data_IF_682603752091
#
_entry.id   IF_682603752091
#
_cell.length_a   1.000
_cell.length_b   1.000
_cell.length_c   1.000
_cell.angle_alpha   90.00
_cell.angle_beta   90.00
_cell.angle_gamma   90.00
#
_symmetry.space_group_name_H-M   'P 1'
#
loop_
_entity.id
_entity.type
_entity.pdbx_description
1 polymer ?
#
# COMPACT_ATOMS: atom_id res chain seq x y z
N UNK A 1 8.55 35.87 -35.06
CA UNK A 1 8.45 34.66 -34.61
C UNK A 1 7.28 33.80 -34.96
N UNK A 2 7.25 32.38 -35.97
CA UNK A 2 6.18 32.04 -36.34
C UNK A 2 6.61 30.67 -35.58
N UNK A 3 5.59 30.16 -35.13
CA UNK A 3 5.65 28.80 -34.49
C UNK A 3 4.76 27.91 -35.05
N UNK A 4 4.97 26.60 -34.72
CA UNK A 4 3.95 25.32 -35.46
C UNK A 4 2.62 25.64 -34.49
N UNK A 5 1.86 25.15 -35.19
CA UNK A 5 0.56 25.16 -34.92
C UNK A 5 0.52 23.46 -34.65
N UNK A 6 0.21 22.87 -33.54
CA UNK A 6 -0.16 21.22 -33.75
C UNK A 6 -1.90 21.48 -33.10
N UNK A 7 -2.40 20.18 -33.82
CA UNK A 7 -3.57 20.27 -33.40
C UNK A 7 -4.01 19.19 -31.93
N UNK A 8 -5.00 20.14 -30.78
CA UNK A 8 -5.14 19.30 -29.76
C UNK A 8 -5.36 17.92 -30.05
N UNK A 9 -4.96 17.35 -29.28
CA UNK A 9 -5.28 15.62 -29.32
C UNK A 9 -6.05 15.47 -27.80
N UNK A 10 -6.87 16.24 -27.50
CA UNK A 10 -7.99 15.96 -26.18
C UNK A 10 -8.71 14.60 -26.27
N UNK A 11 -8.52 14.10 -25.15
CA UNK A 11 -8.93 12.74 -24.82
C UNK A 11 -10.74 12.59 -25.12
N UNK A 12 -11.04 11.56 -25.68
CA UNK A 12 -12.91 11.85 -25.90
C UNK A 12 -13.44 11.35 -24.62
N UNK A 13 -12.81 10.46 -23.76
CA UNK A 13 -13.28 9.88 -22.53
C UNK A 13 -13.21 10.70 -21.25
N UNK A 14 -11.91 11.42 -21.32
CA UNK A 14 -11.80 12.17 -20.03
C UNK A 14 -11.45 13.87 -20.06
N UNK A 15 -11.02 14.19 -21.56
CA UNK A 15 -11.67 16.09 -21.68
C UNK A 15 -13.27 16.39 -21.87
N UNK A 16 -13.16 17.76 -21.11
CA UNK A 16 -14.56 17.70 -20.66
C UNK A 16 -14.78 18.63 -22.37
N UNK A 17 -14.25 18.81 -23.31
CA UNK A 17 -14.31 19.33 -24.36
C UNK A 17 -12.94 18.96 -25.58
N UNK A 18 -12.72 19.30 -26.99
CA UNK A 18 -12.16 18.98 -27.99
C UNK A 18 -10.88 20.22 -27.91
N UNK A 19 -11.39 21.26 -27.41
CA UNK A 19 -10.52 22.56 -26.98
C UNK A 19 -9.80 22.48 -26.51
N UNK A 20 -8.39 22.97 -26.78
CA UNK A 20 -7.03 23.10 -25.30
C UNK A 20 -6.71 24.70 -25.45
N UNK A 21 -6.44 24.88 -24.28
CA UNK A 21 -5.43 26.31 -24.17
C UNK A 21 -4.68 26.83 -25.44
N UNK A 22 -4.34 27.44 -25.95
CA UNK A 22 -3.76 28.13 -27.33
C UNK A 22 -2.37 28.24 -26.93
N UNK A 23 -1.85 28.54 -25.56
CA UNK A 23 -0.91 28.75 -25.19
C UNK A 23 -0.02 27.72 -24.77
N UNK A 24 -0.61 26.89 -24.02
CA UNK A 24 0.07 25.50 -23.22
C UNK A 24 -0.60 24.54 -23.34
N UNK A 25 -1.07 24.52 -24.54
CA UNK A 25 -1.79 22.87 -25.60
C UNK A 25 -3.04 22.00 -23.79
N UNK A 26 -2.70 22.90 -23.21
CA UNK A 26 -3.46 22.16 -22.18
C UNK A 26 -5.17 21.99 -22.29
N UNK A 27 -5.64 20.44 -22.31
CA UNK A 27 -7.14 19.93 -22.09
C UNK A 27 -7.47 20.53 -21.01
N UNK A 28 -9.50 20.77 -21.06
CA UNK A 28 -10.10 21.05 -19.69
C UNK A 28 -10.37 19.04 -19.27
N UNK A 29 -9.60 18.91 -17.82
CA UNK A 29 -9.98 17.47 -17.90
C UNK A 29 -11.20 17.12 -16.67
N UNK A 30 -11.99 16.51 -17.22
CA UNK A 30 -12.86 15.81 -16.23
C UNK A 30 -12.70 15.18 -14.55
N UNK A 31 -12.88 15.59 -13.50
CA UNK A 31 -13.06 14.78 -12.52
C UNK A 31 -12.44 13.76 -12.09
N UNK A 32 -11.47 13.27 -11.48
CA UNK A 32 -10.59 12.36 -11.57
C UNK A 32 -9.88 12.06 -12.51
N UNK A 33 -9.18 12.90 -13.59
CA UNK A 33 -8.68 12.66 -14.64
C UNK A 33 -7.23 13.56 -14.93
N UNK A 34 -5.98 13.65 -15.19
CA UNK A 34 -5.37 14.10 -15.22
C UNK A 34 -4.21 13.62 -16.56
N UNK A 35 -3.37 15.04 -17.03
CA UNK A 35 -2.55 14.91 -17.91
C UNK A 35 -2.97 16.10 -19.36
N UNK A 36 -1.63 16.45 -20.02
CA UNK A 36 -2.25 17.95 -21.22
C UNK A 36 -3.15 17.62 -22.08
N UNK A 37 -3.56 15.65 -22.47
CA UNK A 37 -4.62 15.65 -22.80
C UNK A 37 -5.72 14.42 -22.40
N UNK A 38 -5.60 15.08 -20.70
CA UNK A 38 -6.57 14.40 -20.02
C UNK A 38 -6.78 12.93 -20.61
N UNK A 39 -5.25 11.70 -21.05
CA UNK A 39 -5.85 10.44 -21.21
C UNK A 39 -5.06 9.89 -19.58
N UNK A 40 -4.78 9.96 -18.72
CA UNK A 40 -4.61 9.69 -17.59
C UNK A 40 -5.47 9.99 -16.49
N UNK A 41 -5.55 8.60 -15.20
CA UNK A 41 -6.48 8.87 -14.51
C UNK A 41 -6.01 9.50 -13.11
N UNK A 42 -6.05 10.61 -12.66
CA UNK A 42 -5.55 11.53 -11.38
C UNK A 42 -4.82 10.28 -10.46
N UNK A 43 -4.03 10.89 -9.31
CA UNK A 43 -3.72 9.74 -8.54
C UNK A 43 -5.04 9.69 -7.61
N UNK A 44 -4.60 8.43 -6.81
CA UNK A 44 -5.61 7.72 -6.04
C UNK A 44 -6.96 7.36 -6.92
N UNK A 45 -6.81 7.19 -8.18
CA UNK A 45 -7.90 6.86 -8.87
C UNK A 45 -7.60 5.74 -10.31
N UNK A 46 -8.63 4.82 -10.72
CA UNK A 46 -8.21 3.77 -11.32
C UNK A 46 -9.04 3.44 -12.90
N UNK A 47 -8.54 3.20 -13.81
CA UNK A 47 -9.35 3.29 -14.89
C UNK A 47 -10.35 1.94 -14.79
N UNK A 48 -11.51 1.97 -14.68
CA UNK A 48 -12.41 0.85 -14.74
C UNK A 48 -13.54 1.53 -15.55
N UNK A 49 -14.25 0.97 -16.93
CA UNK A 49 -14.79 0.56 -18.11
C UNK A 49 -15.20 2.36 -18.73
N UNK A 50 -13.70 2.59 -19.20
CA UNK A 50 -13.53 4.30 -19.62
C UNK A 50 -14.09 5.03 -18.98
N UNK A 51 -14.13 5.55 -17.81
CA UNK A 51 -14.08 6.71 -16.70
C UNK A 51 -12.75 6.15 -15.32
N UNK A 52 -12.70 7.57 -14.54
CA UNK A 52 -11.47 7.03 -13.72
C UNK A 52 -12.18 6.97 -12.23
N UNK A 53 -12.34 5.99 -11.46
CA UNK A 53 -12.72 5.53 -10.46
C UNK A 53 -11.90 5.72 -9.04
N UNK A 54 -12.69 6.68 -8.06
CA UNK A 54 -11.49 7.23 -7.02
C UNK A 54 -11.34 6.05 -5.99
N UNK A 55 -10.65 5.98 -5.47
CA UNK A 55 -9.93 4.87 -4.77
C UNK A 55 -10.20 5.43 -3.19
N UNK A 56 -10.44 6.58 -3.11
CA UNK A 56 -10.39 7.52 -1.55
C UNK A 56 -11.49 7.32 -0.84
N UNK A 57 -11.86 6.32 -1.08
CA UNK A 57 -13.26 5.40 0.04
C UNK A 57 -13.01 4.92 1.52
N UNK A 58 -14.21 4.78 2.02
CA UNK A 58 -13.66 4.37 3.52
C UNK A 58 -13.17 3.34 4.16
N UNK A 59 -12.81 2.31 2.87
CA UNK A 59 -11.56 1.67 2.92
C UNK A 59 -10.19 1.60 2.17
N UNK A 60 -10.23 1.64 0.92
CA UNK A 60 -9.60 1.87 0.38
C UNK A 60 -8.37 2.99 0.70
N UNK A 61 -9.50 4.08 1.03
CA UNK A 61 -8.76 5.36 1.32
C UNK A 61 -8.09 5.32 2.25
N UNK A 62 -8.44 4.73 3.39
CA UNK A 62 -7.90 3.92 4.97
C UNK A 62 -6.25 3.55 4.73
N UNK A 63 -6.11 2.75 3.58
CA UNK A 63 -4.92 1.92 3.59
C UNK A 63 -4.22 2.72 2.90
N UNK A 64 -4.26 3.48 1.65
CA UNK A 64 -3.86 4.24 1.03
C UNK A 64 -3.06 4.91 1.96
N UNK A 65 -4.04 6.09 2.91
CA UNK A 65 -3.40 6.72 3.69
C UNK A 65 -2.14 6.51 4.36
N UNK A 66 -1.97 5.09 5.00
CA UNK A 66 -1.10 4.32 5.91
C UNK A 66 0.08 3.98 5.04
N UNK A 67 -0.46 3.51 3.49
CA UNK A 67 0.86 3.63 2.58
C UNK A 67 1.26 4.99 2.34
N UNK A 68 0.75 5.96 2.25
CA UNK A 68 0.85 7.25 2.20
C UNK A 68 2.00 8.17 3.43
N UNK A 69 1.86 7.19 4.49
CA UNK A 69 2.48 7.72 5.60
C UNK A 69 3.97 6.70 5.73
N UNK A 70 3.62 5.62 5.26
CA UNK A 70 4.90 4.70 5.07
C UNK A 70 5.94 5.38 3.90
N UNK A 71 5.36 6.06 3.10
CA UNK A 71 6.18 6.29 1.95
C UNK A 71 6.58 7.87 2.23
N UNK A 72 6.47 8.44 2.94
CA UNK A 72 6.84 9.67 3.63
C UNK A 72 7.80 9.18 4.40
N UNK A 73 7.97 8.19 5.40
CA UNK A 73 8.93 7.85 6.12
C UNK A 73 9.79 7.05 5.31
N UNK A 74 9.89 6.62 4.59
CA UNK A 74 10.78 5.77 3.43
C UNK A 74 11.33 6.87 3.26
N UNK A 75 10.71 7.68 2.45
CA UNK A 75 11.79 9.05 1.70
C UNK A 75 12.04 9.57 2.43
N UNK A 76 11.76 10.01 3.47
CA UNK A 76 12.91 10.63 4.61
C UNK A 76 14.44 9.98 5.18
N UNK A 77 14.63 8.74 4.39
CA UNK A 77 15.51 7.92 4.52
C UNK A 77 16.81 7.36 3.86
N UNK A 78 17.66 8.14 3.92
CA UNK A 78 18.97 7.65 2.66
C UNK A 78 18.75 6.05 2.97
N UNK A 79 18.41 5.47 1.68
CA UNK A 79 18.28 4.03 2.34
C UNK A 79 19.52 3.42 1.17
N UNK A 80 20.07 4.24 0.22
CA UNK A 80 21.05 4.41 -0.66
C UNK A 80 22.10 4.01 -0.02
N UNK A 81 22.52 4.29 1.31
CA UNK A 81 23.22 3.96 2.84
C UNK A 81 23.36 2.47 3.34
N UNK A 82 21.94 1.95 3.16
CA UNK A 82 21.21 0.72 3.79
C UNK A 82 21.61 -0.30 2.99
N UNK A 83 21.50 -0.64 1.44
CA UNK A 83 21.66 -1.52 0.67
C UNK A 83 22.81 -1.89 0.02
N UNK A 84 23.98 -2.10 0.56
CA UNK A 84 24.69 -3.21 0.03
C UNK A 84 24.63 -4.30 1.36
N UNK A 85 23.49 -5.00 0.76
CA UNK A 85 23.25 -6.12 1.59
C UNK A 85 24.63 -7.16 1.61
N UNK A 86 25.37 -7.72 2.98
CA UNK A 86 26.39 -8.10 2.52
C UNK A 86 26.16 -9.59 1.74
N UNK A 87 26.13 -9.50 0.72
CA UNK A 87 25.70 -10.89 0.17
C UNK A 87 26.91 -12.05 0.40
N UNK A 88 27.98 -11.72 0.88
CA UNK A 88 28.99 -12.73 1.39
C UNK A 88 28.49 -13.55 2.58
N UNK A 89 27.95 -12.59 3.59
CA UNK A 89 27.25 -13.45 4.61
C UNK A 89 26.19 -14.25 4.84
N UNK A 90 24.91 -13.70 3.88
CA UNK A 90 24.43 -14.44 3.22
C UNK A 90 24.77 -15.72 2.49
N UNK A 91 25.88 -15.76 1.82
CA UNK A 91 26.06 -17.09 1.02
C UNK A 91 27.15 -18.09 2.20
N UNK A 92 27.61 -17.24 3.11
CA UNK A 92 27.94 -17.62 3.82
C UNK A 92 27.12 -18.59 5.39
N UNK A 93 25.73 -17.88 5.13
CA UNK A 93 25.07 -18.62 6.06
C UNK A 93 24.46 -19.44 5.35
N UNK A 94 23.78 -19.42 3.69
CA UNK A 94 23.36 -20.44 3.00
C UNK A 94 23.98 -21.76 3.08
N UNK A 95 25.48 -21.67 2.65
CA UNK A 95 26.21 -23.02 2.79
C UNK A 95 26.68 -23.40 3.75
N UNK A 96 26.52 -23.17 5.30
CA UNK A 96 26.34 -23.49 6.36
C UNK A 96 25.04 -24.39 6.52
N UNK A 97 24.01 -23.43 6.00
CA UNK A 97 22.81 -24.47 6.30
C UNK A 97 22.68 -25.92 5.01
N UNK A 98 23.34 -25.38 4.53
CA UNK A 98 23.33 -27.19 3.81
C UNK A 98 24.15 -27.82 4.67
N UNK A 99 24.84 -27.80 5.40
CA UNK A 99 24.86 -29.03 6.53
C UNK A 99 24.08 -29.98 7.46
N UNK A 100 23.37 -28.38 7.67
CA UNK A 100 21.86 -29.12 8.72
C UNK A 100 21.17 -30.19 7.68
N UNK A 101 20.76 -29.68 6.41
CA UNK A 101 19.80 -30.57 5.04
C UNK A 101 20.41 -31.95 5.70
N UNK A 102 21.89 -32.55 5.54
CA UNK A 102 22.50 -33.41 4.94
C UNK A 102 22.27 -34.53 6.60
N UNK A 103 21.94 -34.15 7.11
CA UNK A 103 21.92 -34.67 8.16
C UNK A 103 20.75 -35.39 8.82
N UNK A 104 19.55 -34.98 8.33
CA UNK A 104 18.04 -35.10 8.51
C UNK A 104 17.61 -36.73 8.00
N UNK A 105 18.24 -37.89 8.35
CA UNK A 105 17.88 -39.08 8.24
C UNK A 105 18.02 -40.43 9.18
N UNK A 106 18.34 -39.92 10.60
CA UNK A 106 18.13 -41.38 11.75
C UNK A 106 18.33 -40.08 12.54
N UNK A 107 16.86 -40.06 13.74
CA UNK A 107 16.65 -40.53 15.04
C UNK A 107 15.51 -39.14 15.81
N UNK A 108 14.81 -38.24 15.13
CA UNK A 108 14.20 -37.79 16.25
C UNK A 108 12.55 -38.83 16.13
N UNK A 109 12.77 -39.02 17.77
CA UNK A 109 11.55 -40.06 17.81
C UNK A 109 10.31 -39.34 16.98
N UNK A 110 9.27 -39.49 16.81
CA UNK A 110 8.35 -38.97 15.98
C UNK A 110 6.99 -38.84 17.12
N UNK A 111 7.49 -39.77 18.65
CA UNK A 111 6.12 -40.03 19.90
C UNK A 111 5.79 -38.65 20.29
N UNK A 112 7.04 -37.86 20.75
CA UNK A 112 6.82 -36.67 21.10
C UNK A 112 6.07 -35.43 20.83
N UNK A 113 6.29 -35.26 19.57
CA UNK A 113 5.90 -34.19 18.43
C UNK A 113 4.33 -34.64 18.06
N UNK A 114 3.41 -35.43 18.08
CA UNK A 114 1.80 -36.31 17.80
C UNK A 114 1.33 -35.49 19.06
N UNK A 115 1.62 -35.75 20.31
CA UNK A 115 0.53 -34.93 21.35
C UNK A 115 1.09 -33.34 21.87
N UNK A 116 2.22 -32.51 21.14
CA UNK A 116 2.32 -31.42 21.33
C UNK A 116 1.46 -30.45 20.29
N UNK A 117 1.20 -31.70 18.84
CA UNK A 117 0.96 -30.71 17.91
C UNK A 117 -0.76 -30.88 18.04
N UNK A 118 -1.66 -31.66 19.18
CA UNK A 118 -3.22 -31.73 19.44
C UNK A 118 -3.24 -30.63 20.23
N UNK A 119 -1.79 -30.40 21.21
CA UNK A 119 -2.38 -28.90 21.94
C UNK A 119 -2.28 -27.47 21.44
N UNK A 120 -1.24 -27.56 20.14
CA UNK A 120 -1.54 -26.31 19.23
C UNK A 120 -2.51 -26.04 18.28
N UNK A 121 -3.33 -27.09 18.18
CA UNK A 121 -4.03 -26.94 16.94
C UNK A 121 -5.29 -26.74 18.11
N UNK A 122 -5.64 -27.24 19.14
CA UNK A 122 -6.49 -26.82 20.64
C UNK A 122 -6.50 -25.45 20.86
N UNK A 123 -5.57 -24.96 20.80
CA UNK A 123 -4.82 -23.76 20.96
C UNK A 123 -5.12 -22.47 20.32
N UNK A 124 -5.21 -23.18 18.84
CA UNK A 124 -5.64 -22.81 17.95
C UNK A 124 -6.53 -22.24 17.40
N UNK A 125 -7.65 -23.14 18.01
CA UNK A 125 -9.47 -23.34 17.37
C UNK A 125 -10.04 -22.39 18.49
N UNK A 126 -9.29 -22.26 19.51
CA UNK A 126 -9.66 -21.69 20.56
C UNK A 126 -9.13 -19.86 20.62
N UNK A 127 -7.93 -19.75 19.89
CA UNK A 127 -7.95 -18.48 19.78
C UNK A 127 -8.22 -17.96 18.51
N UNK A 128 -9.02 -18.62 17.41
CA UNK A 128 -9.76 -18.18 16.62
C UNK A 128 -11.43 -17.41 16.82
N UNK A 129 -12.05 -17.66 17.86
CA UNK A 129 -13.15 -17.54 18.36
C UNK A 129 -13.27 -16.58 19.44
N UNK A 130 -11.94 -15.70 19.60
CA UNK A 130 -12.32 -14.85 20.97
C UNK A 130 -11.91 -13.65 20.16
N UNK A 131 -11.39 -13.37 19.11
CA UNK A 131 -9.73 -12.31 18.44
C UNK A 131 -10.18 -12.12 17.13
N UNK A 132 -11.28 -12.83 16.34
CA UNK A 132 -11.99 -12.07 14.83
C UNK A 132 -12.19 -10.70 15.51
N UNK A 133 -11.88 -9.98 15.69
CA UNK A 133 -12.44 -8.83 15.07
C UNK A 133 -12.69 -9.01 13.38
N UNK A 134 -14.08 -8.64 13.15
CA UNK A 134 -14.40 -8.68 11.75
C UNK A 134 -13.45 -7.73 11.48
N UNK A 135 -13.02 -7.83 10.55
CA UNK A 135 -12.26 -6.78 9.53
C UNK A 135 -13.59 -5.64 8.52
N UNK A 136 -13.62 -4.91 9.03
CA UNK A 136 -14.84 -4.12 8.42
C UNK A 136 -15.31 -4.50 7.23
N UNK A 137 -16.22 -5.16 7.33
CA UNK A 137 -16.57 -5.53 5.95
C UNK A 137 -16.97 -4.19 4.69
N UNK A 138 -15.58 -3.70 3.70
CA UNK A 138 -15.78 -2.90 2.88
C UNK A 138 -17.35 -3.42 1.89
N UNK A 139 -18.34 -2.72 2.35
CA UNK A 139 -19.31 -3.19 2.05
C UNK A 139 -19.53 -2.09 1.31
N UNK A 140 -20.59 -2.07 -0.13
CA UNK A 140 -20.09 -1.07 -1.24
C UNK A 140 -21.15 0.01 -1.02
N UNK A 141 -21.64 0.01 0.25
CA UNK A 141 -22.20 1.54 0.81
C UNK A 141 -21.62 1.87 1.87
N UNK A 142 -20.99 2.55 1.53
CA UNK A 142 -19.60 3.55 2.55
C UNK A 142 -20.12 4.16 3.61
N UNK A 143 -20.69 3.37 4.88
CA UNK A 143 -20.03 4.03 6.46
C UNK A 143 -19.80 3.49 7.39
N UNK A 144 -19.01 3.74 8.05
CA UNK A 144 -17.95 3.50 9.44
C UNK A 144 -18.85 3.23 9.92
N UNK A 145 -19.43 2.32 10.60
CA UNK A 145 -19.80 1.67 12.56
C UNK A 145 -19.21 2.56 12.95
N UNK A 146 -20.11 3.77 13.77
CA UNK A 146 -19.65 4.88 14.75
C UNK A 146 -19.02 3.99 16.39
N UNK A 147 -18.86 3.09 16.11
CA UNK A 147 -18.80 2.63 17.24
C UNK A 147 -17.05 2.50 17.35
N UNK A 148 -15.85 2.48 16.34
CA UNK A 148 -14.73 2.22 16.92
C UNK A 148 -13.85 3.96 16.71
N UNK A 149 -14.69 4.88 17.23
CA UNK A 149 -13.88 6.48 16.72
C UNK A 149 -13.92 6.43 18.60
N UNK A 150 -13.32 5.50 19.58
CA UNK A 150 -13.47 6.31 21.06
C UNK A 150 -12.27 5.85 21.62
N UNK A 151 -11.00 4.94 20.52
CA UNK A 151 -9.70 4.62 21.56
C UNK A 151 -8.63 5.21 20.85
N UNK A 152 -8.62 5.52 19.82
CA UNK A 152 -7.11 6.32 19.22
C UNK A 152 -6.75 7.51 20.32
N UNK A 153 -6.23 7.06 20.98
CA UNK A 153 -5.76 7.92 22.15
C UNK A 153 -4.49 9.08 21.21
N UNK A 154 -4.86 9.82 21.07
CA UNK A 154 -3.58 10.91 20.33
C UNK A 154 -2.44 10.80 20.53
N UNK A 155 -2.12 10.45 19.86
CA UNK A 155 0.03 10.27 20.03
C UNK A 155 0.53 11.71 20.13
N UNK A 156 0.47 12.26 21.56
CA UNK A 156 1.56 13.75 21.57
C UNK A 156 2.41 13.48 20.99
N UNK A 157 2.33 15.35 19.78
CA UNK A 157 3.55 15.48 19.47
C UNK A 157 4.17 16.05 20.50
N UNK A 158 5.64 15.24 20.85
CA UNK A 158 6.52 16.13 21.15
C UNK A 158 7.02 17.54 21.39
N UNK A 159 7.55 18.78 22.01
CA UNK A 159 7.42 19.69 21.72
C UNK A 159 8.44 20.49 21.54
N UNK A 160 8.00 21.83 21.25
CA UNK A 160 9.10 22.56 20.35
C UNK A 160 9.79 23.08 21.43
N UNK A 161 10.87 23.20 21.70
CA UNK A 161 11.73 23.38 22.37
C UNK A 161 12.05 25.23 22.02
N UNK A 162 11.64 26.63 22.62
CA UNK A 162 11.96 27.89 22.44
C UNK A 162 13.13 27.91 23.21
N UNK A 163 14.25 28.21 22.28
CA UNK A 163 15.34 28.57 23.02
C UNK A 163 15.23 30.27 22.80
N UNK A 164 15.97 31.14 23.13
CA UNK A 164 15.94 32.94 23.40
C UNK A 164 15.18 33.56 23.97
#
# INVERSE_FOLDING_TARGET
>A
MGGVCEQCGCSNWGALSSTCNKTSGQCECKTGVRGQHCDQCQERHVMEAGHCISCNDQCTGVLLDDLDILHSHLSSVNVSGLLRAPYSQLVALENRTRTIQATDHSGFRAHAVSQKISEVTDFWSKWTEQQIIPLPECTAAGKRPQTEQKNHRAIPRGGASKQD
#
